data_IF_271325837279
#
_entry.id   IF_271325837279
#
_cell.length_a   1.000
_cell.length_b   1.000
_cell.length_c   1.000
_cell.angle_alpha   90.00
_cell.angle_beta   90.00
_cell.angle_gamma   90.00
#
_symmetry.space_group_name_H-M   'P 1'
#
loop_
_entity.id
_entity.type
_entity.pdbx_description
1 polymer ?
#
# COMPACT_ATOMS: atom_id res chain seq x y z
N UNK A 1 0.36 -12.98 -13.26
CA UNK A 1 1.63 -11.68 -12.60
C UNK A 1 2.40 -11.45 -13.68
N UNK A 2 3.69 -10.24 -13.48
CA UNK A 2 4.56 -9.98 -13.88
C UNK A 2 5.15 -10.88 -14.46
N UNK A 3 5.96 -12.22 -13.79
CA UNK A 3 6.92 -12.69 -14.41
C UNK A 3 5.68 -13.60 -15.51
N UNK A 4 4.65 -14.01 -15.01
CA UNK A 4 3.69 -14.61 -15.85
C UNK A 4 3.90 -14.36 -17.39
N UNK A 5 3.55 -12.69 -17.26
CA UNK A 5 3.54 -11.95 -18.70
C UNK A 5 4.99 -12.17 -19.50
N UNK A 6 6.21 -12.01 -18.72
CA UNK A 6 7.35 -11.68 -19.25
C UNK A 6 8.03 -13.03 -19.75
N UNK A 7 7.85 -14.36 -18.88
CA UNK A 7 8.46 -15.11 -19.22
C UNK A 7 7.22 -16.48 -18.74
N UNK A 8 6.08 -16.43 -19.85
CA UNK A 8 5.28 -17.33 -20.27
C UNK A 8 5.42 -18.67 -20.15
N UNK A 9 6.77 -19.22 -20.13
CA UNK A 9 7.33 -20.20 -20.46
C UNK A 9 7.77 -21.47 -19.40
N UNK A 10 7.65 -20.41 -18.20
CA UNK A 10 7.98 -20.71 -17.35
C UNK A 10 7.47 -21.62 -16.48
N UNK A 11 7.20 -22.69 -15.84
CA UNK A 11 5.95 -23.76 -15.13
C UNK A 11 5.62 -22.79 -13.68
N UNK A 12 5.17 -23.72 -12.92
CA UNK A 12 4.64 -22.81 -11.94
C UNK A 12 5.61 -22.21 -10.62
N UNK A 13 6.28 -23.54 -10.47
CA UNK A 13 7.26 -23.65 -9.43
C UNK A 13 8.35 -22.71 -9.60
N UNK A 14 8.86 -22.69 -11.02
CA UNK A 14 9.75 -21.81 -11.98
C UNK A 14 9.57 -20.27 -11.46
N UNK A 15 8.59 -20.17 -11.78
CA UNK A 15 7.96 -18.81 -11.33
C UNK A 15 7.62 -18.07 -10.24
N UNK A 16 7.64 -19.55 -8.99
CA UNK A 16 7.40 -19.07 -8.53
C UNK A 16 9.35 -18.46 -7.47
N UNK A 17 10.03 -19.20 -7.63
CA UNK A 17 11.10 -19.31 -7.70
C UNK A 17 11.92 -18.08 -8.05
N UNK A 18 11.47 -17.66 -9.15
CA UNK A 18 12.00 -15.91 -9.99
C UNK A 18 11.37 -15.01 -9.05
N UNK A 19 10.03 -15.44 -8.74
CA UNK A 19 9.48 -14.44 -7.74
C UNK A 19 9.97 -14.41 -6.10
N UNK A 20 10.30 -15.04 -5.53
CA UNK A 20 10.91 -15.38 -4.11
C UNK A 20 12.27 -14.82 -4.28
N UNK A 21 13.40 -14.29 -5.93
CA UNK A 21 14.88 -14.60 -5.74
C UNK A 21 14.33 -13.08 -6.27
N UNK A 22 13.86 -12.19 -6.78
CA UNK A 22 13.58 -11.37 -7.20
C UNK A 22 13.08 -10.19 -5.74
N UNK A 23 12.21 -11.21 -4.83
CA UNK A 23 11.88 -9.84 -3.47
C UNK A 23 13.31 -10.30 -2.71
N UNK A 24 13.82 -11.43 -2.77
CA UNK A 24 15.88 -11.60 -2.05
C UNK A 24 16.34 -10.37 -2.25
N UNK A 25 16.37 -10.14 -3.79
CA UNK A 25 17.30 -9.26 -4.53
C UNK A 25 16.79 -7.68 -3.86
N UNK A 26 15.83 -7.72 -3.98
CA UNK A 26 14.98 -6.13 -3.83
C UNK A 26 15.82 -5.71 -2.71
N UNK A 27 15.35 -6.64 -1.21
CA UNK A 27 16.06 -6.54 -0.11
C UNK A 27 17.25 -6.44 0.29
N UNK A 28 18.29 -7.39 -0.84
CA UNK A 28 19.53 -6.79 -0.53
C UNK A 28 19.71 -5.45 -1.11
N UNK A 29 19.43 -4.93 -2.29
CA UNK A 29 19.66 -3.73 -2.69
C UNK A 29 19.21 -3.07 -1.67
N UNK A 30 17.85 -2.66 -1.35
CA UNK A 30 17.56 -1.71 -0.48
C UNK A 30 18.57 -1.59 1.14
N UNK A 31 19.15 -2.79 1.22
CA UNK A 31 20.36 -2.83 2.27
C UNK A 31 21.44 -2.27 2.09
N UNK A 32 21.95 -1.99 1.04
CA UNK A 32 23.39 -1.72 -0.07
C UNK A 32 23.05 -0.57 -0.23
N UNK A 33 21.92 0.68 -0.45
CA UNK A 33 21.61 1.65 -0.48
C UNK A 33 21.23 2.15 0.51
N UNK A 34 21.47 2.60 1.72
CA UNK A 34 20.63 2.77 2.99
C UNK A 34 20.43 4.45 2.60
N UNK A 35 21.18 4.95 2.38
CA UNK A 35 20.29 6.51 1.99
C UNK A 35 19.09 6.48 0.93
N UNK A 36 18.77 5.80 0.63
CA UNK A 36 17.42 5.54 -0.49
C UNK A 36 16.73 4.85 -0.06
N UNK A 37 16.94 4.09 1.11
CA UNK A 37 15.86 3.24 2.43
C UNK A 37 15.30 4.24 3.43
N UNK A 38 14.58 4.78 2.96
CA UNK A 38 13.33 6.11 3.52
C UNK A 38 11.63 5.92 3.20
N UNK A 39 11.10 5.68 4.23
CA UNK A 39 9.38 6.33 3.87
C UNK A 39 9.54 7.39 2.69
N UNK A 40 8.16 8.04 2.19
CA UNK A 40 7.74 8.56 1.56
C UNK A 40 7.91 9.96 2.40
N UNK A 41 8.11 11.45 1.94
CA UNK A 41 8.28 12.47 2.84
C UNK A 41 6.88 12.40 3.64
N UNK A 42 6.47 12.80 4.99
CA UNK A 42 5.71 13.29 5.71
C UNK A 42 4.92 11.62 6.39
N UNK A 43 5.05 10.55 6.09
CA UNK A 43 4.46 9.28 6.18
C UNK A 43 4.46 8.62 7.94
N UNK A 44 5.52 9.61 8.34
CA UNK A 44 5.80 9.32 9.82
C UNK A 44 4.74 10.25 10.66
N UNK A 45 4.96 11.34 9.97
CA UNK A 45 3.68 12.56 10.47
C UNK A 45 2.54 12.15 10.70
N UNK A 46 2.16 11.49 9.29
CA UNK A 46 0.82 10.77 8.82
C UNK A 46 0.20 10.44 9.80
N UNK A 47 1.18 9.19 10.09
CA UNK A 47 0.58 8.21 10.96
C UNK A 47 0.81 8.50 12.64
N UNK A 48 1.62 9.35 12.99
CA UNK A 48 1.37 9.49 13.98
C UNK A 48 0.05 10.95 14.35
N UNK A 49 0.02 11.30 13.39
CA UNK A 49 -1.17 12.21 13.30
C UNK A 49 -2.43 12.04 13.32
N UNK A 50 -2.93 10.63 12.90
CA UNK A 50 -3.61 9.79 12.54
C UNK A 50 -3.89 8.69 14.56
N UNK A 51 -2.66 8.41 15.01
CA UNK A 51 -2.81 7.67 15.93
C UNK A 51 -3.42 8.86 17.21
N UNK A 52 -2.58 10.04 16.94
CA UNK A 52 -3.17 10.90 18.44
C UNK A 52 -4.47 11.77 17.79
N UNK A 53 -5.33 11.44 16.95
CA UNK A 53 -6.53 11.89 16.95
C UNK A 53 -7.33 10.44 17.22
N UNK A 54 -7.08 9.34 17.12
CA UNK A 54 -7.52 8.17 17.80
C UNK A 54 -8.35 7.57 15.94
N UNK A 55 -7.74 7.83 15.31
CA UNK A 55 -8.74 7.12 13.67
C UNK A 55 -7.33 5.97 13.25
N UNK A 56 -8.15 5.02 13.48
CA UNK A 56 -7.76 3.74 13.42
C UNK A 56 -7.66 3.77 11.61
N UNK A 57 -6.09 2.87 11.46
CA UNK A 57 -5.39 2.61 10.15
C UNK A 57 -4.77 1.48 9.98
N UNK A 58 -4.71 1.02 8.68
CA UNK A 58 -3.99 -0.46 8.47
C UNK A 58 -3.20 -0.23 7.22
N UNK A 59 -2.40 -1.25 7.17
CA UNK A 59 -1.51 -1.16 6.10
C UNK A 59 -1.69 -2.50 5.08
N UNK A 60 -2.34 -2.18 4.08
CA UNK A 60 -2.64 -3.17 2.66
C UNK A 60 -1.54 -3.17 1.91
N UNK A 61 -0.67 -4.32 1.99
CA UNK A 61 0.64 -4.05 0.91
C UNK A 61 0.25 -5.35 0.25
N UNK A 62 0.68 -5.50 -1.35
CA UNK A 62 0.72 -6.38 -2.07
C UNK A 62 2.44 -6.73 -2.32
N UNK A 63 2.81 -6.55 -1.16
CA UNK A 63 4.34 -7.28 -0.62
C UNK A 63 4.15 -8.77 -0.15
N UNK A 64 5.13 -9.44 -0.21
CA UNK A 64 5.10 -10.52 0.56
C UNK A 64 5.43 -10.74 1.85
N UNK A 65 5.16 -11.18 2.63
CA UNK A 65 5.16 -11.45 4.05
C UNK A 65 7.02 -10.82 4.40
N UNK A 66 8.16 -11.98 4.10
CA UNK A 66 9.04 -10.93 4.08
C UNK A 66 9.69 -9.68 3.73
N UNK A 67 9.35 -9.07 2.43
CA UNK A 67 9.17 -7.65 2.79
C UNK A 67 8.65 -7.16 3.57
N UNK A 68 6.96 -7.76 4.19
CA UNK A 68 6.88 -6.70 5.20
C UNK A 68 7.03 -6.57 6.63
N UNK A 69 8.09 -7.84 6.99
CA UNK A 69 9.03 -8.46 8.27
C UNK A 69 10.44 -7.12 7.75
N UNK A 70 10.99 -6.93 6.61
CA UNK A 70 11.80 -6.23 6.38
C UNK A 70 11.53 -4.75 6.47
N UNK A 71 10.69 -4.16 6.17
CA UNK A 71 9.98 -2.67 6.54
C UNK A 71 9.45 -2.32 7.87
N UNK A 72 9.29 -3.13 8.97
CA UNK A 72 9.27 -3.26 10.18
C UNK A 72 10.80 -3.46 10.80
N UNK A 73 11.56 -4.00 10.20
CA UNK A 73 13.15 -3.93 10.80
C UNK A 73 13.56 -2.63 10.42
N UNK A 74 13.05 -2.04 9.26
CA UNK A 74 14.02 -0.68 8.15
C UNK A 74 12.95 0.15 8.96
N UNK A 75 11.75 0.31 9.27
CA UNK A 75 11.67 1.74 9.81
C UNK A 75 10.66 1.74 11.11
N UNK A 76 10.38 2.99 11.42
CA UNK A 76 9.84 2.88 13.20
C UNK A 76 8.15 2.53 12.97
N UNK A 77 7.44 1.79 11.94
CA UNK A 77 6.38 1.76 11.47
C UNK A 77 5.78 0.93 12.85
N UNK A 78 6.34 -0.27 13.59
CA UNK A 78 5.68 -0.50 14.92
C UNK A 78 5.48 0.25 15.79
N UNK A 79 5.71 1.50 16.18
CA UNK A 79 5.40 2.57 16.57
C UNK A 79 3.44 2.52 16.86
N UNK A 80 2.62 2.32 15.62
CA UNK A 80 1.78 2.39 15.47
C UNK A 80 0.79 1.40 15.03
N UNK A 81 1.34 0.72 14.42
CA UNK A 81 1.47 -0.54 13.58
C UNK A 81 1.61 -1.48 14.05
N UNK A 82 0.77 -3.13 14.54
CA UNK A 82 1.33 -4.58 14.50
C UNK A 82 1.29 -5.12 13.36
N UNK A 83 2.18 -5.69 12.98
CA UNK A 83 2.80 -6.45 12.04
C UNK A 83 2.19 -7.39 11.82
N UNK A 84 1.38 -8.12 12.36
CA UNK A 84 0.19 -9.33 12.42
C UNK A 84 -0.92 -8.41 11.80
N UNK A 85 -1.55 -7.47 12.08
CA UNK A 85 -2.75 -6.44 11.49
C UNK A 85 -2.03 -6.23 9.84
N UNK A 86 -1.11 -6.52 9.47
CA UNK A 86 -0.88 -5.57 8.55
C UNK A 86 -1.37 -6.74 7.46
N UNK A 87 -2.13 -6.26 6.40
CA UNK A 87 -2.72 -7.37 4.96
C UNK A 87 -1.74 -7.51 4.12
N UNK A 88 -1.02 -8.19 3.74
CA UNK A 88 0.23 -8.57 2.95
C UNK A 88 -0.53 -9.89 1.70
N UNK A 89 0.56 -9.92 0.62
CA UNK A 89 0.05 -10.85 -0.22
C UNK A 89 0.72 -12.00 0.15
N UNK A 90 -0.36 -13.17 0.97
CA UNK A 90 0.01 -14.57 0.92
C UNK A 90 -1.04 -15.38 0.06
N UNK A 91 -1.02 -15.12 -1.05
CA UNK A 91 -1.51 -15.84 -2.29
C UNK A 91 -3.04 -16.19 -2.51
N UNK A 92 -3.96 -15.73 -1.39
CA UNK A 92 -5.37 -16.08 -1.29
C UNK A 92 -5.99 -15.30 -1.65
N UNK A 93 -5.57 -13.74 -2.06
CA UNK A 93 -6.26 -12.60 -2.51
C UNK A 93 -6.10 -12.78 -3.86
N UNK A 94 -7.48 -12.23 -4.95
CA UNK A 94 -7.22 -12.23 -5.78
C UNK A 94 -6.93 -11.22 -6.75
N UNK A 95 -6.80 -9.76 -6.12
CA UNK A 95 -6.78 -8.63 -6.49
C UNK A 95 -6.29 -8.07 -5.13
N UNK A 96 -5.71 -6.50 -5.40
CA UNK A 96 -5.47 -5.64 -4.06
C UNK A 96 -6.87 -4.93 -3.25
N UNK A 97 -8.19 -5.15 -4.43
CA UNK A 97 -9.58 -4.82 -4.04
C UNK A 97 -9.87 -5.99 -2.93
N UNK A 98 -9.48 -7.00 -2.97
CA UNK A 98 -9.78 -7.86 -1.74
C UNK A 98 -8.93 -7.35 -0.98
N UNK A 99 -7.63 -7.18 -1.05
CA UNK A 99 -7.00 -6.45 0.25
C UNK A 99 -7.31 -5.38 0.92
N UNK A 100 -7.75 -4.53 0.26
CA UNK A 100 -9.01 -3.30 0.99
C UNK A 100 -10.25 -3.67 1.60
N UNK A 101 -10.59 -4.48 1.29
CA UNK A 101 -11.82 -4.88 1.90
C UNK A 101 -11.63 -5.38 2.94
N UNK A 102 -10.55 -6.24 2.98
CA UNK A 102 -10.11 -7.06 4.26
C UNK A 102 -9.23 -6.38 5.10
N UNK A 103 -8.59 -5.09 4.91
CA UNK A 103 -8.44 -4.11 5.65
C UNK A 103 -9.13 -3.66 6.58
N UNK A 104 -10.20 -2.96 5.46
CA UNK A 104 -11.41 -2.59 6.04
C UNK A 104 -12.46 -3.41 7.14
N UNK A 105 -12.22 -4.77 7.36
CA UNK A 105 -12.62 -5.85 7.83
C UNK A 105 -12.42 -5.93 8.93
N UNK A 106 -10.73 -5.99 9.38
CA UNK A 106 -9.87 -5.77 9.70
C UNK A 106 -9.94 -4.76 11.09
N UNK A 107 -10.15 -3.32 10.65
CA UNK A 107 -10.11 -2.32 10.89
C UNK A 107 -11.97 -2.53 12.06
N UNK A 108 -12.56 -3.21 11.63
CA UNK A 108 -14.10 -3.12 11.84
C UNK A 108 -14.93 -1.95 11.65
N UNK A 109 -14.33 -1.30 10.31
CA UNK A 109 -15.41 -0.06 9.67
C UNK A 109 -15.93 -0.48 8.09
N UNK A 110 -17.34 -0.35 8.18
CA UNK A 110 -17.74 -0.02 6.65
C UNK A 110 -16.53 0.30 5.76
N UNK A 111 -16.19 -0.20 4.35
CA UNK A 111 -15.67 0.23 3.42
C UNK A 111 -15.94 1.54 2.97
N UNK A 112 -17.21 1.82 2.70
CA UNK A 112 -17.64 2.82 2.59
C UNK A 112 -17.56 3.92 3.40
N UNK A 113 -16.70 3.91 4.49
CA UNK A 113 -16.65 4.84 5.19
C UNK A 113 -14.58 4.87 5.24
N UNK A 114 -13.89 3.89 4.33
CA UNK A 114 -12.82 4.24 4.64
C UNK A 114 -12.41 4.82 3.82
N UNK A 115 -11.21 5.88 4.12
CA UNK A 115 -10.35 6.50 3.12
C UNK A 115 -8.94 5.39 2.68
N UNK A 116 -8.89 5.03 1.38
CA UNK A 116 -7.40 4.36 0.46
C UNK A 116 -7.11 5.55 0.34
N UNK A 117 -5.61 5.25 0.31
CA UNK A 117 -4.54 6.48 0.05
C UNK A 117 -3.80 4.67 -1.12
N UNK A 118 -3.59 5.41 -2.13
CA UNK A 118 -2.87 4.31 -3.35
C UNK A 118 -2.29 5.38 -4.40
N UNK A 119 -1.10 4.48 -5.10
CA UNK A 119 -0.25 5.23 -6.14
C UNK A 119 -0.25 4.28 -7.41
N UNK A 120 -1.25 3.13 -7.67
CA UNK A 120 -1.38 2.30 -8.65
C UNK A 120 -3.04 2.50 -9.40
N UNK A 121 -2.86 2.86 -10.81
CA UNK A 121 -3.89 2.99 -11.40
C UNK A 121 -5.23 1.69 -11.24
N UNK A 122 -4.31 0.37 -11.13
CA UNK A 122 -5.58 -0.60 -10.98
C UNK A 122 -5.97 -0.66 -9.72
N UNK A 123 -5.19 -0.25 -8.54
CA UNK A 123 -5.55 -0.52 -7.55
C UNK A 123 -6.55 0.75 -6.67
N UNK A 124 -6.22 1.95 -7.49
CA UNK A 124 -7.53 2.86 -7.22
C UNK A 124 -8.72 2.60 -8.09
N UNK A 125 -8.84 2.11 -9.37
CA UNK A 125 -9.79 1.50 -10.15
C UNK A 125 -10.61 0.70 -9.18
N UNK A 126 -9.74 -0.34 -8.43
CA UNK A 126 -10.31 -1.44 -7.79
C UNK A 126 -11.11 -0.65 -6.57
N UNK A 127 -10.53 0.22 -5.55
CA UNK A 127 -11.06 0.89 -4.62
C UNK A 127 -12.31 1.39 -4.76
N UNK A 128 -12.58 2.05 -5.92
CA UNK A 128 -13.55 2.70 -6.41
C UNK A 128 -14.68 1.91 -7.09
N UNK A 129 -14.31 0.74 -7.30
CA UNK A 129 -15.44 -0.30 -7.97
C UNK A 129 -15.77 -1.27 -6.22
N UNK A 130 -14.75 -1.04 -5.50
CA UNK A 130 -15.31 -1.54 -4.18
C UNK A 130 -16.01 -0.93 -3.35
N UNK A 131 -16.30 0.52 -3.79
CA UNK A 131 -17.19 1.24 -3.04
C UNK A 131 -16.68 1.84 -1.67
N UNK A 132 -15.07 2.24 -1.94
CA UNK A 132 -14.38 3.16 -1.12
C UNK A 132 -15.36 4.16 -0.57
N UNK A 133 -14.96 4.80 0.78
CA UNK A 133 -16.02 6.37 0.81
C UNK A 133 -15.17 7.61 0.08
N UNK A 134 -13.51 7.30 0.33
CA UNK A 134 -12.54 8.13 -0.38
C UNK A 134 -10.92 7.85 -0.97
N UNK A 135 -10.62 8.09 -1.33
CA UNK A 135 -9.79 7.52 -2.38
C UNK A 135 -8.28 8.96 -2.06
N UNK A 136 -7.38 9.02 -2.16
CA UNK A 136 -5.99 9.94 -1.79
C UNK A 136 -5.48 9.17 -3.15
N UNK A 137 -4.84 9.57 -4.20
CA UNK A 137 -3.87 9.22 -4.95
C UNK A 137 -2.77 9.54 -4.45
N UNK A 138 -1.33 8.86 -4.45
CA UNK A 138 -0.27 9.49 -4.19
C UNK A 138 0.93 8.86 -5.61
N UNK A 139 2.09 10.13 -5.44
CA UNK A 139 2.43 9.42 -7.10
C UNK A 139 3.52 10.87 -7.26
N UNK A 140 4.31 10.91 -8.05
CA UNK A 140 5.53 11.64 -8.16
C UNK A 140 5.13 12.00 -10.22
N UNK A 141 3.92 11.70 -10.71
CA UNK A 141 4.04 12.53 -11.75
C UNK A 141 3.44 13.91 -11.13
N UNK A 142 3.99 15.17 -12.16
CA UNK A 142 3.89 16.71 -11.78
C UNK A 142 2.31 17.15 -12.42
N UNK A 143 1.34 15.80 -12.57
CA UNK A 143 -0.12 15.95 -12.92
C UNK A 143 -0.79 15.11 -12.56
N UNK A 144 -1.63 14.04 -11.55
CA UNK A 144 -2.37 13.56 -11.53
C UNK A 144 -4.05 13.42 -11.62
N UNK A 145 -4.49 13.83 -12.99
CA UNK A 145 -5.56 14.50 -13.14
C UNK A 145 -6.22 12.84 -13.73
N UNK A 146 -5.31 12.34 -14.53
CA UNK A 146 -5.83 10.93 -14.88
C UNK A 146 -5.98 9.88 -13.66
N UNK A 147 -5.39 10.17 -12.15
CA UNK A 147 -5.97 9.17 -11.37
C UNK A 147 -7.18 10.01 -10.94
N UNK A 148 -7.27 11.45 -10.65
CA UNK A 148 -8.72 12.30 -10.35
C UNK A 148 -9.75 11.61 -11.09
N UNK A 149 -9.63 11.49 -12.31
CA UNK A 149 -10.74 10.70 -13.36
C UNK A 149 -10.93 9.65 -12.89
N UNK A 150 -9.66 8.60 -12.70
CA UNK A 150 -10.42 7.29 -12.08
C UNK A 150 -11.44 7.22 -10.51
N UNK A 151 -11.24 8.25 -10.19
CA UNK A 151 -12.04 8.68 -8.51
C UNK A 151 -11.23 8.59 -7.54
N UNK A 152 -10.25 8.97 -7.83
CA UNK A 152 -9.11 9.93 -6.62
C UNK A 152 -10.27 11.04 -6.35
N UNK A 153 -10.46 11.64 -4.96
CA UNK A 153 -10.73 12.66 -4.80
C UNK A 153 -9.52 13.82 -4.24
N UNK A 154 -8.78 13.10 -4.25
CA UNK A 154 -7.53 14.08 -4.25
C UNK A 154 -6.20 13.63 -4.89
N UNK A 155 -5.06 14.19 -5.19
CA UNK A 155 -3.85 13.68 -5.82
C UNK A 155 -2.80 14.38 -4.90
N UNK A 156 -1.78 13.85 -4.25
CA UNK A 156 -0.68 14.56 -3.52
C UNK A 156 0.52 13.75 -3.81
N UNK A 157 1.65 14.61 -3.84
CA UNK A 157 3.07 14.26 -4.52
C UNK A 157 3.68 13.13 -3.23
N UNK A 158 3.26 13.52 -2.12
CA UNK A 158 3.87 12.95 -0.82
C UNK A 158 2.88 12.97 0.42
N UNK A 159 3.18 12.43 1.29
CA UNK A 159 2.14 12.89 2.44
C UNK A 159 2.55 14.34 3.54
N UNK A 160 3.29 15.01 2.92
CA UNK A 160 3.36 16.54 3.60
C UNK A 160 2.15 17.27 3.23
N UNK A 161 1.68 16.81 1.95
CA UNK A 161 0.75 17.37 0.94
C UNK A 161 -1.03 17.27 2.22
N UNK A 162 -1.16 15.67 2.81
CA UNK A 162 -2.06 15.28 2.85
C UNK A 162 -2.78 16.08 4.05
N UNK A 163 -4.36 16.56 4.22
CA UNK A 163 -5.10 17.42 4.91
C UNK A 163 -6.00 16.40 5.68
N UNK A 164 -6.26 16.42 7.45
CA UNK A 164 -6.78 15.94 8.14
C UNK A 164 -8.31 16.13 8.01
N UNK A 165 -8.48 17.32 7.29
CA UNK A 165 -10.15 17.86 7.35
C UNK A 165 -10.28 17.16 6.20
N UNK A 166 -9.82 16.24 5.43
CA UNK A 166 -10.58 15.11 4.36
C UNK A 166 -11.10 14.21 5.62
N UNK A 167 -11.01 13.90 6.67
CA UNK A 167 -10.96 12.75 7.26
C UNK A 167 -12.54 13.26 7.93
N UNK A 168 -12.88 14.45 7.26
CA UNK A 168 -14.26 15.20 8.54
C UNK A 168 -15.68 15.01 7.51
N UNK A 169 -15.21 14.39 6.31
CA UNK A 169 -16.27 14.90 5.43
C UNK A 169 -17.30 13.31 5.35
#
# INVERSE_FOLDING_TARGET
SIIQNMAPWLNADERKQCSERKEELYRRMCRRNPDSLHLVAGAEKLMQGLHERGIPFILASASIKANVDFYFDSFPIGKWLKKEDVVYDDGTYADKGEMHLEAARRLNVPFSECMVIEDSVAAITLAKRNGAGQIVAIGEKADGSDLIQLGAAYYIHDFTEFDYAWLEN
#
